data_IF_939361536972
#
_entry.id   IF_939361536972
#
_cell.length_a   1.000
_cell.length_b   1.000
_cell.length_c   1.000
_cell.angle_alpha   90.00
_cell.angle_beta   90.00
_cell.angle_gamma   90.00
#
_symmetry.space_group_name_H-M   'P 1'
#
loop_
_entity.id
_entity.type
_entity.pdbx_description
1 polymer ?
#
# COMPACT_ATOMS: atom_id res chain seq x y z
N UNK A 1 6.56 -3.38 -31.60
CA UNK A 1 7.07 -1.62 -31.63
C UNK A 1 7.07 -1.38 -30.13
N UNK A 2 5.91 -1.09 -29.44
CA UNK A 2 5.41 -0.79 -28.05
C UNK A 2 6.43 -1.66 -27.06
N UNK A 3 6.48 -3.16 -26.91
CA UNK A 3 7.75 -3.70 -26.23
C UNK A 3 9.07 -3.61 -26.63
N UNK A 4 9.53 -3.15 -27.76
CA UNK A 4 10.87 -2.59 -28.33
C UNK A 4 11.38 -1.61 -27.64
N UNK A 5 10.13 -0.60 -27.58
CA UNK A 5 10.63 0.79 -27.55
C UNK A 5 10.66 1.06 -26.15
N UNK A 6 9.79 0.15 -24.93
CA UNK A 6 9.98 -0.14 -23.72
C UNK A 6 10.98 -0.33 -23.54
N UNK A 7 11.78 -1.71 -23.97
CA UNK A 7 12.99 -2.10 -23.43
C UNK A 7 14.06 -1.07 -23.72
N UNK A 8 14.05 -0.46 -24.91
CA UNK A 8 14.94 0.44 -25.39
C UNK A 8 15.27 1.37 -24.39
N UNK A 9 13.76 2.09 -23.82
CA UNK A 9 13.93 3.05 -23.16
C UNK A 9 14.30 2.58 -21.87
N UNK A 10 13.80 1.47 -21.15
CA UNK A 10 14.35 1.14 -20.05
C UNK A 10 15.94 0.32 -19.83
N UNK A 11 16.14 -0.29 -21.04
CA UNK A 11 17.85 -0.91 -21.34
C UNK A 11 18.61 0.62 -20.84
N UNK A 12 17.99 1.55 -21.75
CA UNK A 12 18.94 2.93 -21.99
C UNK A 12 19.61 3.52 -20.81
N UNK A 13 17.96 3.48 -20.07
CA UNK A 13 18.24 4.03 -17.97
C UNK A 13 19.53 3.24 -17.45
N UNK A 14 18.96 2.18 -17.58
CA UNK A 14 19.81 0.86 -17.11
C UNK A 14 21.31 0.91 -17.34
N UNK A 15 21.71 1.27 -18.66
CA UNK A 15 23.19 0.85 -19.16
C UNK A 15 23.79 2.35 -18.80
N UNK A 16 22.46 3.84 -18.68
CA UNK A 16 23.28 5.02 -18.24
C UNK A 16 23.57 4.71 -16.45
N UNK A 17 22.52 4.03 -15.56
CA UNK A 17 23.19 3.92 -14.01
C UNK A 17 23.91 3.18 -14.32
N UNK A 18 24.07 2.04 -15.06
CA UNK A 18 25.40 1.05 -14.43
C UNK A 18 26.75 1.39 -15.31
N UNK A 19 26.92 2.79 -16.04
CA UNK A 19 28.19 3.51 -16.41
C UNK A 19 28.36 4.40 -15.53
N UNK A 20 27.65 4.63 -14.61
CA UNK A 20 28.32 5.65 -13.53
C UNK A 20 28.54 4.91 -12.23
N UNK A 21 28.52 3.41 -12.19
CA UNK A 21 28.54 3.23 -11.01
C UNK A 21 29.23 1.48 -11.24
N UNK A 22 29.15 1.00 -9.90
CA UNK A 22 29.94 -0.27 -10.59
C UNK A 22 28.92 -1.61 -10.89
N UNK A 23 27.87 -1.56 -10.85
CA UNK A 23 26.92 -2.11 -11.24
C UNK A 23 26.07 -2.74 -10.28
N UNK A 24 26.73 -2.72 -9.21
CA UNK A 24 25.92 -3.14 -8.15
C UNK A 24 24.62 -2.72 -8.11
N UNK A 25 23.94 -1.68 -7.99
CA UNK A 25 22.48 -1.25 -7.64
C UNK A 25 21.64 -1.92 -8.68
N UNK A 26 22.11 -1.63 -9.87
CA UNK A 26 21.38 -2.51 -11.54
C UNK A 26 21.20 -3.75 -10.65
N UNK A 27 22.33 -4.68 -10.49
CA UNK A 27 21.89 -5.90 -10.42
C UNK A 27 21.03 -6.65 -9.15
N UNK A 28 21.55 -5.45 -8.02
CA UNK A 28 20.12 -5.67 -6.88
C UNK A 28 18.75 -5.23 -6.93
N UNK A 29 19.01 -4.28 -7.97
CA UNK A 29 17.69 -3.61 -8.27
C UNK A 29 16.97 -5.05 -8.87
N UNK A 30 17.27 -5.25 -10.25
CA UNK A 30 16.94 -6.50 -10.47
C UNK A 30 17.00 -7.82 -10.36
N UNK A 31 17.84 -8.27 -9.51
CA UNK A 31 17.58 -9.66 -9.19
C UNK A 31 17.55 -10.05 -7.61
N UNK A 32 17.77 -9.29 -6.73
CA UNK A 32 17.73 -8.93 -5.27
C UNK A 32 16.02 -8.02 -5.28
N UNK A 33 16.18 -6.99 -5.95
CA UNK A 33 14.51 -6.55 -5.30
C UNK A 33 13.35 -6.77 -6.18
N UNK A 34 13.73 -7.35 -7.54
CA UNK A 34 12.79 -7.79 -8.32
C UNK A 34 12.48 -9.43 -8.31
N UNK A 35 13.44 -10.17 -8.67
CA UNK A 35 13.73 -11.79 -8.60
C UNK A 35 13.42 -12.47 -7.09
N UNK A 36 14.05 -12.05 -6.20
CA UNK A 36 14.12 -12.62 -4.68
C UNK A 36 12.98 -12.20 -4.00
N UNK A 37 12.62 -11.34 -4.51
CA UNK A 37 11.01 -10.90 -3.50
C UNK A 37 10.15 -11.55 -3.91
N UNK A 38 10.42 -11.74 -5.35
CA UNK A 38 8.74 -12.63 -6.29
C UNK A 38 8.78 -13.83 -5.36
N UNK A 39 9.73 -14.62 -4.74
CA UNK A 39 9.92 -15.76 -4.51
C UNK A 39 9.40 -15.60 -2.73
N UNK A 40 9.64 -14.81 -1.84
CA UNK A 40 9.42 -14.66 -0.28
C UNK A 40 8.65 -15.85 0.47
N UNK A 41 9.96 -15.81 1.59
CA UNK A 41 9.73 -16.88 2.30
C UNK A 41 8.16 -17.42 3.03
N UNK A 42 6.98 -16.26 3.12
CA UNK A 42 5.59 -15.99 4.05
C UNK A 42 4.74 -16.10 2.48
N UNK A 43 4.35 -17.36 1.16
CA UNK A 43 3.66 -17.02 1.13
C UNK A 43 1.94 -16.69 1.06
N UNK A 44 1.65 -15.07 0.95
CA UNK A 44 -0.33 -15.16 0.87
C UNK A 44 -0.31 -16.27 -0.04
N UNK A 45 -1.75 -16.44 0.67
CA UNK A 45 -2.39 -17.55 -0.20
C UNK A 45 -2.75 -17.06 -1.73
N UNK A 46 -3.01 -18.18 -2.45
CA UNK A 46 -3.36 -18.02 -4.25
C UNK A 46 -4.59 -17.02 -4.05
N UNK A 47 -5.49 -17.51 -3.43
CA UNK A 47 -6.57 -16.53 -3.21
C UNK A 47 -6.72 -15.10 -2.51
N UNK A 48 -5.91 -15.09 -1.97
CA UNK A 48 -5.35 -13.01 -1.62
C UNK A 48 -6.45 -12.28 -2.12
N UNK A 49 -6.30 -12.17 -3.18
CA UNK A 49 -7.08 -10.81 -4.11
C UNK A 49 -8.11 -11.23 -4.38
N UNK A 50 -9.30 -12.33 -3.97
CA UNK A 50 -10.06 -12.56 -4.13
C UNK A 50 -10.84 -12.21 -2.65
N UNK A 51 -10.43 -11.90 -2.27
CA UNK A 51 -10.93 -11.30 -0.71
C UNK A 51 -10.51 -10.09 -0.58
N UNK A 52 -9.23 -9.60 -0.78
CA UNK A 52 -9.23 -8.16 -0.70
C UNK A 52 -9.78 -7.19 -2.33
N UNK A 53 -10.25 -7.72 -3.86
CA UNK A 53 -10.26 -6.97 -4.51
C UNK A 53 -11.60 -6.51 -4.15
N UNK A 54 -12.60 -7.30 -3.85
CA UNK A 54 -14.26 -6.93 -3.89
C UNK A 54 -14.28 -5.71 -3.07
N UNK A 55 -13.84 -5.60 -1.36
CA UNK A 55 -14.27 -4.78 -0.92
C UNK A 55 -13.66 -3.18 -1.14
N UNK A 56 -12.02 -3.21 -1.86
CA UNK A 56 -11.41 -2.14 -2.12
C UNK A 56 -11.89 -1.64 -3.50
N UNK A 57 -13.02 -2.41 -4.42
CA UNK A 57 -13.60 -2.15 -5.51
C UNK A 57 -14.96 -1.38 -5.27
N UNK A 58 -15.42 -1.41 -4.42
CA UNK A 58 -16.59 -0.79 -4.26
C UNK A 58 -16.76 0.41 -4.49
N UNK A 59 -18.22 1.22 -4.99
CA UNK A 59 -19.25 0.59 -4.54
C UNK A 59 -19.56 -0.90 -5.81
N UNK A 60 -18.38 -0.83 -7.00
CA UNK A 60 -18.39 -1.43 -8.10
C UNK A 60 -18.31 -2.77 -8.29
N UNK A 61 -17.77 -3.75 -7.10
CA UNK A 61 -18.31 -4.87 -7.19
C UNK A 61 -19.54 -5.05 -6.72
N UNK A 62 -20.50 -4.45 -6.44
CA UNK A 62 -21.71 -5.37 -6.01
C UNK A 62 -22.16 -5.11 -7.66
N UNK A 63 -21.58 -4.72 -8.82
CA UNK A 63 -22.08 -4.75 -10.20
C UNK A 63 -21.23 -6.05 -10.76
N UNK A 64 -20.12 -7.04 -10.11
CA UNK A 64 -19.62 -7.41 -11.10
C UNK A 64 -20.02 -8.90 -11.67
N UNK A 65 -21.53 -9.14 -10.84
CA UNK A 65 -21.67 -9.93 -11.24
C UNK A 65 -22.79 -9.75 -12.55
N UNK A 66 -23.03 -9.18 -12.34
CA UNK A 66 -23.87 -8.53 -13.57
C UNK A 66 -22.77 -8.13 -15.07
N UNK A 67 -21.58 -7.60 -15.01
CA UNK A 67 -20.46 -7.98 -15.81
C UNK A 67 -20.27 -8.94 -16.31
N UNK A 68 -20.02 -10.37 -15.08
CA UNK A 68 -19.79 -12.01 -15.48
C UNK A 68 -20.81 -12.46 -16.37
N UNK A 69 -21.90 -11.76 -16.00
CA UNK A 69 -23.07 -12.60 -16.90
C UNK A 69 -23.01 -11.64 -17.93
N UNK A 70 -23.05 -11.02 -18.32
CA UNK A 70 -22.88 -10.01 -19.75
C UNK A 70 -21.79 -10.39 -20.35
N UNK A 71 -20.38 -10.82 -19.86
CA UNK A 71 -19.19 -11.52 -20.37
C UNK A 71 -19.77 -12.89 -21.21
N UNK A 72 -20.79 -13.34 -20.44
CA UNK A 72 -21.02 -15.04 -20.69
C UNK A 72 -22.17 -14.90 -21.69
N UNK A 73 -22.56 -13.95 -22.01
CA UNK A 73 -23.63 -13.62 -22.74
C UNK A 73 -23.07 -13.45 -24.18
N UNK A 74 -22.28 -12.77 -24.21
CA UNK A 74 -21.45 -11.99 -25.17
C UNK A 74 -20.70 -13.13 -26.60
N UNK A 75 -20.27 -14.17 -25.47
CA UNK A 75 -20.50 -15.46 -26.71
C UNK A 75 -21.04 -15.65 -27.49
N UNK A 76 -22.30 -15.23 -27.58
CA UNK A 76 -23.42 -15.47 -28.52
C UNK A 76 -23.87 -14.48 -29.33
N UNK A 77 -22.87 -13.08 -28.98
CA UNK A 77 -23.44 -12.05 -29.56
C UNK A 77 -22.66 -11.54 -31.15
N UNK A 78 -23.80 -11.86 -31.80
CA UNK A 78 -23.56 -11.72 -33.47
C UNK A 78 -22.92 -10.61 -33.81
N UNK A 79 -22.28 -9.20 -33.16
CA UNK A 79 -21.61 -8.43 -33.06
C UNK A 79 -19.97 -8.73 -32.69
N UNK A 80 -19.21 -8.80 -33.46
CA UNK A 80 -17.48 -9.26 -33.21
C UNK A 80 -17.06 -8.61 -32.58
N UNK A 81 -17.64 -7.00 -32.85
CA UNK A 81 -16.91 -5.88 -32.29
C UNK A 81 -16.86 -5.68 -31.18
N UNK A 82 -18.27 -6.06 -30.41
CA UNK A 82 -19.01 -5.85 -28.84
C UNK A 82 -18.47 -7.40 -28.35
N UNK A 83 -18.28 -8.18 -29.18
CA UNK A 83 -17.93 -9.05 -28.30
C UNK A 83 -15.96 -9.55 -27.64
N UNK A 84 -15.45 -8.86 -28.58
CA UNK A 84 -14.38 -8.54 -28.73
C UNK A 84 -14.05 -7.74 -27.67
N UNK A 85 -14.54 -5.98 -27.79
CA UNK A 85 -14.51 -5.17 -26.83
C UNK A 85 -14.55 -5.67 -25.19
N UNK A 86 -15.91 -6.79 -25.19
CA UNK A 86 -16.06 -7.06 -23.43
C UNK A 86 -15.02 -7.88 -23.13
N UNK A 87 -14.46 -9.00 -24.18
CA UNK A 87 -13.69 -9.85 -24.15
C UNK A 87 -12.32 -9.24 -23.43
N UNK A 88 -12.32 -8.32 -24.09
CA UNK A 88 -10.91 -7.71 -24.11
C UNK A 88 -10.90 -7.11 -22.83
N UNK A 89 -11.88 -5.92 -22.32
CA UNK A 89 -12.14 -5.43 -20.85
C UNK A 89 -12.08 -6.75 -19.81
N UNK A 90 -12.72 -8.01 -19.88
CA UNK A 90 -12.59 -8.49 -18.85
C UNK A 90 -11.08 -9.17 -18.89
N UNK A 91 -10.59 -9.78 -19.47
CA UNK A 91 -9.30 -10.28 -20.02
C UNK A 91 -8.12 -9.62 -19.39
N UNK A 92 -7.71 -8.13 -19.47
CA UNK A 92 -7.21 -8.01 -18.79
C UNK A 92 -7.30 -7.42 -16.97
N UNK A 93 -8.59 -7.38 -16.39
CA UNK A 93 -8.31 -7.18 -15.12
C UNK A 93 -8.22 -8.66 -14.59
N UNK A 94 -8.64 -9.79 -15.27
CA UNK A 94 -8.76 -11.51 -15.13
C UNK A 94 -6.98 -11.84 -15.12
N UNK A 95 -6.70 -11.39 -16.21
CA UNK A 95 -4.78 -12.22 -16.19
C UNK A 95 -4.21 -11.05 -15.32
N UNK A 96 -4.44 -9.71 -14.97
CA UNK A 96 -3.99 -8.91 -13.77
C UNK A 96 -3.85 -9.49 -12.09
N UNK A 97 -4.83 -10.23 -12.23
CA UNK A 97 -5.62 -10.98 -10.89
C UNK A 97 -4.89 -12.03 -10.85
N UNK A 98 -4.92 -13.12 -11.95
CA UNK A 98 -4.09 -13.55 -11.88
C UNK A 98 -2.63 -13.95 -11.79
N UNK A 99 -2.04 -13.13 -12.76
CA UNK A 99 -0.61 -13.04 -12.71
C UNK A 99 -0.31 -12.33 -10.98
N UNK A 100 -0.88 -11.30 -10.01
CA UNK A 100 -0.27 -11.03 -8.93
C UNK A 100 -1.19 -12.36 -7.95
N UNK A 101 -1.82 -12.93 -8.38
CA UNK A 101 -1.93 -14.81 -7.16
C UNK A 101 -0.66 -15.12 -7.09
N UNK A 102 -0.32 -15.30 -8.72
CA UNK A 102 0.63 -16.07 -8.49
C UNK A 102 2.10 -15.68 -7.92
N UNK A 103 2.13 -13.74 -7.45
CA UNK A 103 3.42 -13.98 -6.75
C UNK A 103 3.55 -14.01 -5.21
N UNK A 104 4.74 -14.82 -4.58
CA UNK A 104 5.08 -14.62 -3.94
C UNK A 104 4.16 -13.57 -2.62
N UNK A 105 5.46 -12.36 -2.78
CA UNK A 105 5.21 -11.31 -2.34
C UNK A 105 3.26 -10.31 -2.73
N UNK A 106 2.54 -10.76 -1.93
CA UNK A 106 1.79 -9.53 -2.13
C UNK A 106 1.02 -8.63 -1.36
N UNK A 107 0.45 -7.50 -1.61
CA UNK A 107 0.45 -6.41 -1.66
C UNK A 107 -0.71 -6.16 -1.82
N UNK A 108 -1.72 -4.68 -1.00
CA UNK A 108 -2.96 -4.52 -1.66
C UNK A 108 -2.88 -3.33 -2.66
N UNK A 109 -1.79 -2.39 -2.98
CA UNK A 109 -1.27 -1.40 -3.90
C UNK A 109 -1.26 -1.86 -4.99
N UNK A 110 -1.03 -3.38 -4.96
CA UNK A 110 -0.29 -4.11 -6.55
C UNK A 110 -1.65 -4.47 -7.32
N UNK A 111 -2.79 -3.99 -6.83
CA UNK A 111 -4.39 -3.72 -7.35
C UNK A 111 -4.45 -2.58 -8.13
N UNK A 112 -3.65 -1.62 -7.79
CA UNK A 112 -3.69 -0.26 -8.75
C UNK A 112 -3.96 -0.23 -9.85
N UNK A 113 -3.40 -0.90 -10.99
CA UNK A 113 -3.47 -1.09 -12.11
C UNK A 113 -4.77 -2.07 -13.09
N UNK A 114 -5.16 -3.16 -11.92
CA UNK A 114 -6.32 -3.65 -12.16
C UNK A 114 -7.48 -2.56 -12.15
N UNK A 115 -7.43 -2.07 -11.11
CA UNK A 115 -9.03 -1.31 -10.94
C UNK A 115 -9.51 -0.68 -12.34
N UNK A 116 -9.08 -0.03 -13.23
CA UNK A 116 -9.20 0.85 -14.51
C UNK A 116 -9.98 -0.07 -15.32
N UNK A 117 -9.05 -1.08 -15.57
CA UNK A 117 -10.09 -2.49 -16.52
C UNK A 117 -11.09 -2.83 -16.07
N UNK A 118 -11.32 -3.39 -14.61
CA UNK A 118 -12.45 -3.94 -13.81
C UNK A 118 -13.29 -2.81 -13.87
N UNK A 119 -13.26 -1.70 -13.69
CA UNK A 119 -14.34 -0.52 -13.70
C UNK A 119 -14.99 -0.14 -15.45
N UNK A 120 -14.07 -0.19 -16.40
CA UNK A 120 -14.19 -0.08 -18.02
C UNK A 120 -15.50 -1.48 -18.22
N UNK A 121 -14.95 -2.78 -17.76
CA UNK A 121 -15.75 -4.20 -17.80
C UNK A 121 -16.86 -3.52 -17.51
N UNK A 122 -17.15 -3.60 -15.92
CA UNK A 122 -18.45 -3.08 -15.54
C UNK A 122 -19.20 -2.22 -16.39
N UNK A 123 -18.37 -0.54 -16.57
CA UNK A 123 -19.39 0.10 -16.77
C UNK A 123 -19.77 -0.18 -18.60
N UNK A 124 -18.65 -1.26 -19.75
CA UNK A 124 -19.13 -1.76 -20.44
C UNK A 124 -20.62 -2.74 -20.60
N UNK A 125 -21.18 -3.52 -18.97
CA UNK A 125 -21.78 -4.15 -18.83
C UNK A 125 -23.04 -3.48 -18.40
N UNK A 126 -22.67 -2.21 -17.52
CA UNK A 126 -24.34 -1.32 -16.99
C UNK A 126 -24.65 -0.62 -17.99
N UNK A 127 -23.50 0.30 -19.26
CA UNK A 127 -23.91 1.05 -20.25
C UNK A 127 -25.52 0.58 -21.07
N UNK A 128 -25.71 -0.73 -21.71
CA UNK A 128 -26.72 -1.19 -22.67
C UNK A 128 -28.03 -0.97 -21.43
N UNK A 129 -27.63 -1.45 -20.53
CA UNK A 129 -28.82 -1.42 -19.00
C UNK A 129 -29.14 0.07 -19.00
N UNK A 130 -28.57 1.15 -18.97
CA UNK A 130 -28.69 2.42 -18.68
C UNK A 130 -29.71 2.92 -19.97
N UNK A 131 -29.45 2.58 -21.08
CA UNK A 131 -30.14 2.63 -21.94
C UNK A 131 -31.32 1.96 -22.83
N UNK A 132 -31.34 1.31 -21.37
CA UNK A 132 -32.87 0.16 -21.69
C UNK A 132 -32.73 -0.86 -23.20
N UNK A 133 -31.28 -1.39 -22.72
CA UNK A 133 -31.31 -1.90 -24.72
C UNK A 133 -30.60 -3.34 -23.90
N UNK A 134 -30.11 -3.11 -22.49
CA UNK A 134 -30.26 -4.63 -21.66
C UNK A 134 -31.27 -5.75 -21.72
N UNK A 135 -30.93 -7.62 -21.59
CA UNK A 135 -31.74 -8.57 -21.64
C UNK A 135 -32.54 -8.71 -19.84
N UNK A 136 -32.35 -7.15 -18.92
CA UNK A 136 -32.98 -7.45 -18.49
C UNK A 136 -34.92 -7.19 -18.74
N UNK A 137 -35.56 -8.40 -17.91
CA UNK A 137 -37.36 -7.43 -18.15
C UNK A 137 -37.74 -6.30 -18.22
N UNK A 138 -38.68 -6.34 -18.70
CA UNK A 138 -39.43 -5.04 -19.06
C UNK A 138 -39.41 -3.44 -17.76
N UNK A 139 -40.15 -4.37 -16.81
CA UNK A 139 -40.37 -4.27 -16.12
C UNK A 139 -39.34 -2.92 -14.88
N UNK A 140 -37.90 -4.13 -15.22
CA UNK A 140 -36.74 -3.06 -14.87
C UNK A 140 -36.16 -1.88 -15.64
N UNK A 141 -37.39 -1.64 -16.58
CA UNK A 141 -37.12 -0.92 -17.73
C UNK A 141 -37.08 0.65 -17.82
N UNK A 142 -36.89 1.74 -18.73
CA UNK A 142 -35.93 2.83 -18.27
C UNK A 142 -36.62 3.73 -17.71
N UNK A 143 -37.70 3.49 -17.36
CA UNK A 143 -38.30 4.88 -16.20
C UNK A 143 -38.35 4.28 -14.82
N UNK A 144 -38.61 2.90 -14.13
CA UNK A 144 -38.27 2.23 -13.15
C UNK A 144 -36.64 2.44 -12.99
N UNK A 145 -35.63 1.85 -13.85
CA UNK A 145 -34.46 1.99 -13.33
C UNK A 145 -33.73 3.50 -13.22
N UNK A 146 -34.52 4.38 -13.99
CA UNK A 146 -33.71 5.99 -14.31
C UNK A 146 -33.91 6.42 -13.13
N UNK A 147 -35.46 5.81 -12.94
CA UNK A 147 -36.14 6.87 -11.21
C UNK A 147 -35.72 5.99 -9.97
N UNK A 148 -35.22 4.79 -9.62
CA UNK A 148 -34.69 4.14 -9.03
C UNK A 148 -33.38 4.41 -8.61
N UNK A 149 -32.38 4.65 -9.85
CA UNK A 149 -31.28 5.06 -9.58
C UNK A 149 -31.28 6.35 -9.14
N UNK A 150 -31.31 7.15 -9.96
CA UNK A 150 -32.01 8.53 -9.58
C UNK A 150 -32.34 8.82 -8.13
N UNK A 151 -33.03 8.20 -7.76
CA UNK A 151 -33.66 8.46 -6.20
C UNK A 151 -33.25 7.40 -5.44
N UNK A 152 -32.98 6.66 -5.40
CA UNK A 152 -32.07 5.45 -4.42
C UNK A 152 -30.64 5.77 -4.16
N UNK A 153 -30.32 4.73 -5.68
CA UNK A 153 -28.83 4.26 -5.34
C UNK A 153 -27.95 5.95 -5.65
N UNK A 154 -28.08 6.83 -6.30
CA UNK A 154 -27.40 7.88 -6.26
C UNK A 154 -26.93 8.88 -5.36
N UNK A 155 -28.45 9.10 -4.23
CA UNK A 155 -28.13 9.58 -3.00
C UNK A 155 -27.69 8.64 -2.20
N UNK A 156 -27.92 7.12 -2.04
CA UNK A 156 -27.00 6.40 -0.76
C UNK A 156 -25.89 6.08 -1.20
N UNK A 157 -25.49 5.99 -2.83
CA UNK A 157 -24.28 6.43 -2.99
C UNK A 157 -23.38 7.28 -2.40
N UNK A 158 -24.15 8.67 -2.78
CA UNK A 158 -23.30 9.74 -2.16
C UNK A 158 -23.49 9.60 -0.26
N UNK A 159 -24.59 9.21 -0.14
CA UNK A 159 -24.17 9.25 1.43
C UNK A 159 -23.62 8.49 1.80
N UNK A 160 -23.11 7.29 1.36
CA UNK A 160 -21.96 6.30 1.73
C UNK A 160 -20.62 6.94 1.35
N UNK A 161 -20.51 7.68 0.36
CA UNK A 161 -19.51 8.27 0.08
C UNK A 161 -19.24 9.75 1.52
N UNK A 162 -19.72 10.13 1.87
CA UNK A 162 -19.75 11.03 2.84
C UNK A 162 -19.75 10.47 4.00
N UNK A 163 -20.14 9.42 4.30
CA UNK A 163 -19.53 8.82 5.55
C UNK A 163 -18.65 8.02 5.56
N UNK A 164 -17.95 7.68 4.22
CA UNK A 164 -16.47 7.48 4.55
C UNK A 164 -15.69 8.65 4.65
N UNK A 165 -15.87 9.42 3.79
CA UNK A 165 -15.06 10.91 3.48
C UNK A 165 -15.15 11.01 5.16
N UNK A 166 -15.96 11.60 5.74
CA UNK A 166 -16.35 11.72 7.31
C UNK A 166 -15.66 10.73 8.33
N UNK A 167 -15.60 9.56 7.99
CA UNK A 167 -15.25 8.52 8.70
C UNK A 167 -13.15 8.38 8.81
N UNK A 168 -12.65 8.78 7.70
CA UNK A 168 -11.38 9.38 6.99
C UNK A 168 -11.23 10.19 7.64
N UNK A 169 -11.67 11.40 7.44
CA UNK A 169 -11.69 12.71 8.61
C UNK A 169 -11.24 12.73 9.93
N UNK A 170 -12.31 12.00 10.57
CA UNK A 170 -12.40 11.60 11.93
C UNK A 170 -10.89 10.28 12.12
N UNK A 171 -10.43 9.86 11.60
CA UNK A 171 -9.71 8.80 11.57
C UNK A 171 -8.43 9.93 11.31
N UNK A 172 -8.21 10.79 10.14
CA UNK A 172 -7.24 11.30 10.14
C UNK A 172 -6.78 12.42 11.52
N UNK A 173 -8.16 12.91 11.81
CA UNK A 173 -7.88 13.86 13.11
C UNK A 173 -7.71 13.01 14.55
N UNK A 174 -8.26 12.06 14.24
CA UNK A 174 -7.48 11.46 15.61
C UNK A 174 -6.45 10.34 15.82
N UNK A 175 -5.95 9.88 14.11
CA UNK A 175 -4.80 9.41 13.62
C UNK A 175 -3.78 10.27 13.91
N UNK A 176 -4.04 11.72 13.91
CA UNK A 176 -3.00 12.95 13.91
C UNK A 176 -2.97 13.11 15.45
N UNK A 177 -3.63 12.77 15.70
CA UNK A 177 -3.39 13.28 17.75
C UNK A 177 -2.62 11.92 18.61
N UNK A 178 -2.91 10.30 17.80
CA UNK A 178 -2.44 9.26 18.65
C UNK A 178 -1.07 9.43 17.93
N UNK A 179 -0.52 9.25 17.09
CA UNK A 179 0.56 9.41 16.35
C UNK A 179 1.76 10.56 17.18
N UNK A 180 1.30 12.23 17.17
CA UNK A 180 2.22 12.52 17.80
C UNK A 180 2.63 12.72 19.03
N UNK A 181 1.80 12.21 20.14
CA UNK A 181 2.00 12.08 21.24
C UNK A 181 2.90 10.23 21.79
N UNK A 182 2.75 9.46 20.97
CA UNK A 182 3.32 8.07 21.13
C UNK A 182 5.09 8.35 21.17
N UNK A 183 5.39 9.36 20.18
CA UNK A 183 7.08 9.47 19.86
C UNK A 183 7.57 10.57 20.85
N UNK A 184 6.28 11.25 21.78
CA UNK A 184 6.70 12.75 22.26
C UNK A 184 7.64 12.22 23.69
N UNK A 185 7.40 10.95 24.39
CA UNK A 185 8.27 10.39 25.74
C UNK A 185 9.68 10.36 24.99
N UNK A 186 9.85 9.52 24.03
CA UNK A 186 10.86 9.06 23.28
C UNK A 186 11.61 10.01 22.51
N UNK A 187 11.18 11.08 22.03
CA UNK A 187 11.95 11.79 22.07
C UNK A 187 12.49 13.48 23.24
N UNK A 188 11.60 13.39 23.91
CA UNK A 188 12.07 13.88 24.94
C UNK A 188 13.17 13.14 26.09
N UNK A 189 12.99 12.07 25.91
CA UNK A 189 13.83 10.97 26.46
C UNK A 189 14.93 11.32 26.00
N UNK A 190 15.38 10.87 24.63
CA UNK A 190 16.53 10.88 23.59
C UNK A 190 16.77 12.76 23.87
N UNK A 191 16.08 13.55 23.91
CA UNK A 191 16.81 14.94 24.24
C UNK A 191 17.61 15.12 25.63
N UNK A 192 16.79 14.33 26.31
CA UNK A 192 17.31 14.79 27.62
C UNK A 192 18.74 13.53 28.12
N UNK A 193 19.20 12.44 27.32
CA UNK A 193 20.17 12.06 27.29
C UNK A 193 21.33 11.98 26.11
N UNK A 194 21.03 12.61 25.29
CA UNK A 194 21.71 12.85 24.64
C UNK A 194 22.82 14.25 24.38
N UNK A 195 24.49 13.67 24.12
CA UNK A 195 25.27 15.12 24.31
C UNK A 195 24.60 15.86 23.66
N UNK A 196 25.60 17.17 24.26
CA UNK A 196 24.76 18.46 24.06
C UNK A 196 25.17 19.02 22.16
N UNK A 197 26.06 17.81 21.67
CA UNK A 197 26.54 17.97 20.43
C UNK A 197 26.19 17.08 19.50
N UNK A 198 25.16 15.70 19.60
CA UNK A 198 24.38 15.26 19.13
C UNK A 198 23.08 15.83 18.36
N UNK A 199 23.60 16.04 17.07
CA UNK A 199 22.17 16.79 16.60
C UNK A 199 21.91 15.22 15.77
N UNK A 200 20.55 14.77 16.24
CA UNK A 200 19.43 13.92 16.21
C UNK A 200 18.76 14.85 14.62
N UNK A 201 19.26 13.89 13.35
CA UNK A 201 18.63 13.81 12.25
C UNK A 201 17.50 12.50 12.21
N UNK A 202 16.42 12.74 12.85
CA UNK A 202 15.41 11.98 12.49
C UNK A 202 14.83 11.72 11.14
N UNK A 203 15.26 10.81 10.49
CA UNK A 203 14.87 10.38 9.47
C UNK A 203 13.62 9.51 9.49
N UNK A 204 12.19 10.92 9.59
CA UNK A 204 11.31 10.99 9.05
C UNK A 204 10.93 10.92 7.54
N UNK A 205 10.88 10.17 7.12
CA UNK A 205 10.65 10.71 5.63
C UNK A 205 9.17 10.52 5.44
N UNK A 206 8.75 12.19 5.02
CA UNK A 206 7.97 12.71 5.18
C UNK A 206 8.95 13.64 3.10
N UNK A 207 8.67 13.30 2.30
CA UNK A 207 9.24 14.11 1.44
C UNK A 207 9.00 15.32 1.25
N UNK A 208 7.84 16.07 1.29
CA UNK A 208 6.87 17.25 1.09
C UNK A 208 6.98 18.59 1.19
N UNK A 209 7.72 18.44 2.60
CA UNK A 209 7.73 19.77 3.38
C UNK A 209 9.34 20.43 3.52
N UNK A 210 10.62 20.00 2.95
CA UNK A 210 11.81 21.03 3.42
C UNK A 210 12.61 20.66 2.03
N UNK A 211 13.22 21.96 1.37
CA UNK A 211 13.83 22.19 0.63
C UNK A 211 14.97 23.10 1.25
N UNK A 212 15.64 22.26 2.34
CA UNK A 212 17.73 22.18 2.40
C UNK A 212 18.04 22.09 1.77
N UNK A 213 19.22 22.30 1.64
CA UNK A 213 20.28 22.71 0.90
C UNK A 213 21.00 21.33 1.47
N UNK A 214 21.43 20.73 1.39
CA UNK A 214 22.07 19.60 2.23
C UNK A 214 23.44 19.37 1.95
N UNK A 215 24.24 19.83 3.06
CA UNK A 215 25.90 19.48 3.39
C UNK A 215 25.80 18.13 2.75
N UNK A 216 26.96 17.78 2.39
CA UNK A 216 27.45 16.77 1.95
C UNK A 216 27.50 15.39 3.17
N UNK A 217 26.50 15.08 3.03
CA UNK A 217 26.30 13.59 3.98
C UNK A 217 27.45 12.78 4.01
N UNK A 218 28.35 12.78 5.06
CA UNK A 218 29.13 11.79 5.49
C UNK A 218 28.43 10.15 5.72
N UNK A 219 28.79 9.49 5.08
CA UNK A 219 28.76 7.95 5.67
C UNK A 219 27.86 7.50 6.45
N UNK A 220 27.14 6.60 5.68
CA UNK A 220 25.85 5.40 6.74
C UNK A 220 26.78 4.69 7.44
N UNK A 221 26.15 4.79 8.62
CA UNK A 221 26.27 3.85 9.55
C UNK A 221 25.35 2.59 9.70
N UNK A 222 26.04 1.29 9.26
CA UNK A 222 25.30 0.20 9.04
C UNK A 222 25.32 -0.77 10.23
N UNK A 223 26.19 -0.61 11.21
CA UNK A 223 26.51 -0.82 12.24
C UNK A 223 26.63 -0.49 13.45
N UNK A 224 26.71 -1.12 14.69
CA UNK A 224 26.45 -0.48 16.13
C UNK A 224 28.49 -0.10 16.57
N UNK A 225 28.96 -0.66 16.22
CA UNK A 225 30.46 -0.53 16.05
C UNK A 225 30.60 1.02 14.87
N UNK A 226 30.32 1.07 14.08
CA UNK A 226 30.21 2.32 12.80
C UNK A 226 29.40 3.29 13.84
N UNK A 227 28.49 3.42 14.43
CA UNK A 227 28.01 4.14 15.20
C UNK A 227 28.41 4.86 16.52
N UNK A 228 29.25 3.67 17.23
CA UNK A 228 30.26 4.04 18.31
C UNK A 228 31.71 4.91 17.80
N UNK A 229 31.63 4.72 16.74
CA UNK A 229 33.30 5.44 15.88
C UNK A 229 32.66 6.80 15.86
N UNK A 230 31.75 6.44 14.94
CA UNK A 230 31.30 8.09 14.82
C UNK A 230 30.56 9.22 15.63
N UNK A 231 30.24 8.04 16.66
CA UNK A 231 30.02 9.58 17.92
C UNK A 231 30.71 10.18 18.80
N UNK A 232 32.13 9.21 18.64
CA UNK A 232 33.51 9.27 19.60
C UNK A 232 34.36 10.03 18.47
N UNK A 233 33.98 10.20 16.98
CA UNK A 233 34.33 10.88 15.88
C UNK A 233 33.81 12.27 15.76
N UNK A 234 32.45 12.72 16.72
CA UNK A 234 31.98 14.24 16.33
C UNK A 234 31.24 13.96 15.20
N UNK A 235 30.84 12.94 14.39
CA UNK A 235 30.68 13.20 13.06
C UNK A 235 28.94 13.36 13.24
N UNK A 236 28.58 14.02 12.32
CA UNK A 236 27.09 14.71 12.01
C UNK A 236 26.60 13.37 10.97
N UNK A 237 25.76 11.99 11.12
CA UNK A 237 25.47 10.94 10.33
C UNK A 237 23.77 11.17 10.38
N UNK A 238 23.24 10.22 9.73
CA UNK A 238 21.83 9.60 9.59
C UNK A 238 21.29 8.33 10.21
N UNK A 239 20.87 8.14 11.25
CA UNK A 239 20.47 6.95 10.98
C UNK A 239 19.45 5.99 11.01
N UNK A 240 19.86 4.83 10.06
CA UNK A 240 18.34 3.71 9.45
C UNK A 240 17.84 3.56 10.45
N UNK A 241 16.48 3.31 10.45
CA UNK A 241 15.57 2.93 11.26
C UNK A 241 15.76 1.50 12.03
N UNK A 242 16.21 0.47 11.38
CA UNK A 242 16.60 -0.46 11.84
C UNK A 242 18.03 -0.55 12.57
N UNK A 243 18.85 0.44 12.77
CA UNK A 243 20.20 0.37 13.62
C UNK A 243 19.79 1.06 14.66
N UNK A 244 19.09 2.06 14.58
CA UNK A 244 18.43 2.67 15.99
C UNK A 244 17.56 2.06 16.93
N UNK A 245 16.46 0.86 16.15
CA UNK A 245 15.76 -0.23 16.68
C UNK A 245 16.43 -1.27 17.22
N UNK A 246 18.07 -1.60 16.48
CA UNK A 246 19.12 -2.71 17.26
C UNK A 246 19.45 -2.05 18.14
N UNK A 247 20.03 -0.76 18.15
CA UNK A 247 21.00 0.11 19.60
C UNK A 247 19.54 0.70 20.43
N UNK A 248 18.97 0.45 20.72
CA UNK A 248 17.83 0.83 21.73
C UNK A 248 17.29 -0.21 22.34
N UNK A 249 17.52 -1.38 21.55
CA UNK A 249 16.70 -2.28 22.32
C UNK A 249 17.08 -3.39 23.32
N UNK A 250 18.19 -2.95 23.56
CA UNK A 250 18.91 -3.24 25.03
C UNK A 250 18.43 -2.40 25.93
N UNK A 251 18.31 -0.79 25.80
CA UNK A 251 17.51 -0.21 26.53
C UNK A 251 16.06 -0.16 26.90
N UNK A 252 15.44 -0.40 25.69
CA UNK A 252 14.43 -0.82 25.87
C UNK A 252 13.39 -1.98 26.44
N UNK A 253 14.58 -3.10 26.43
CA UNK A 253 14.15 -4.19 26.62
C UNK A 253 14.22 -3.91 28.90
N UNK A 254 15.18 -3.65 29.15
CA UNK A 254 15.62 -3.01 30.55
C UNK A 254 14.45 -1.91 30.45
N UNK A 255 14.38 -1.31 30.29
CA UNK A 255 13.24 -0.52 30.54
C UNK A 255 11.56 -1.22 30.64
N UNK A 256 11.29 -2.07 29.91
CA UNK A 256 10.14 -3.24 30.18
C UNK A 256 9.97 -3.82 30.74
N UNK A 257 11.34 -4.25 31.43
CA UNK A 257 11.85 -5.24 32.31
C UNK A 257 11.20 -4.47 34.02
N UNK A 258 11.45 -3.27 33.49
CA UNK A 258 11.65 -2.46 34.57
C UNK A 258 10.18 -2.10 35.22
N UNK A 259 9.53 -2.05 33.99
CA UNK A 259 8.04 -1.85 33.72
C UNK A 259 6.86 -3.11 34.57
N UNK A 260 7.72 -4.37 33.75
CA UNK A 260 6.75 -5.01 34.64
C UNK A 260 6.96 -5.87 35.85
N UNK A 261 8.24 -5.25 36.16
CA UNK A 261 8.70 -5.38 37.65
C UNK A 261 7.46 -4.86 38.29
N UNK A 262 7.62 -3.11 38.04
CA UNK A 262 6.54 -2.46 39.15
C UNK A 262 5.46 -2.59 38.56
N UNK A 263 4.51 -3.26 37.68
CA UNK A 263 3.09 -3.88 37.41
C UNK A 263 3.44 -5.13 38.38
N UNK A 264 4.02 -5.94 38.49
CA UNK A 264 3.92 -7.55 38.79
C UNK A 264 3.87 -6.96 40.61
N UNK A 265 4.62 -5.87 41.09
CA UNK A 265 4.13 -4.88 42.48
C UNK A 265 2.74 -4.40 42.60
N UNK A 266 2.18 -4.27 41.43
CA UNK A 266 0.43 -3.58 41.76
C UNK A 266 0.03 -4.92 42.19
N UNK A 267 0.13 -6.19 41.45
CA UNK A 267 -0.68 -6.91 41.26
C UNK A 267 -1.08 -6.76 39.74
N UNK A 268 -0.77 -6.36 38.80
CA UNK A 268 -1.34 -5.70 37.42
C UNK A 268 -0.24 -6.73 36.45
N UNK A 269 -1.10 -7.33 35.66
CA UNK A 269 -0.44 -8.81 34.54
C UNK A 269 0.37 -7.85 33.49
N UNK A 270 1.68 -8.32 33.31
CA UNK A 270 2.56 -8.35 32.30
C UNK A 270 3.06 -8.11 31.45
N UNK A 271 1.84 -9.06 30.89
CA UNK A 271 1.29 -9.32 29.63
C UNK A 271 0.52 -9.00 29.06
N UNK A 272 -0.22 -7.85 29.63
CA UNK A 272 -1.02 -6.45 28.87
C UNK A 272 -0.11 -6.01 28.41
N UNK A 273 1.00 -5.47 28.58
CA UNK A 273 1.61 -4.84 28.23
C UNK A 273 2.09 -5.46 26.69
N UNK A 274 2.48 -6.96 26.39
CA UNK A 274 3.10 -7.97 25.38
C UNK A 274 1.81 -7.64 24.42
N UNK A 275 0.17 -7.69 24.95
CA UNK A 275 -0.75 -7.72 23.85
C UNK A 275 -0.94 -6.64 23.44
N UNK A 276 -0.89 -5.63 24.00
CA UNK A 276 -0.87 -4.62 23.36
C UNK A 276 0.09 -3.47 22.48
N UNK A 277 1.34 -4.14 22.59
CA UNK A 277 2.18 -3.96 21.55
C UNK A 277 2.01 -5.05 20.68
N UNK A 278 1.73 -6.19 20.49
CA UNK A 278 1.74 -6.92 19.42
C UNK A 278 0.35 -7.21 18.74
N UNK A 279 -0.76 -6.25 18.98
CA UNK A 279 -1.83 -5.92 18.67
C UNK A 279 -1.77 -4.74 17.90
N UNK A 280 -0.52 -4.41 17.64
CA UNK A 280 -0.47 -2.44 16.59
C UNK A 280 0.39 -3.17 15.58
N UNK A 281 0.19 -2.69 14.38
CA UNK A 281 0.40 -3.41 13.18
C UNK A 281 1.37 -2.33 12.56
#
# INVERSE_FOLDING_TARGET
AAVATALAFSGAWALSVQATGDGAYVRELLLGEGLAKAWDKYPEPPWYYLGVFPPRFLPWSLLLPLSIVELVRSWRDPDPQRRRAVRVAALLPAVGLLALSCMSAKREQYLLPVYPFAALHVAGALGPWLRGEGWLPEWFGRRASAAIWRRRVVPAFAGALVLIAVSLFVWRGAGLFVRQDMNRPLLEWIRSHAPAHARLVAYQVQPEAFAIEWPTIGSFAESESDLRAAVEAGVEFVLSKRVLVRALAPALRARFERMAGQMEERGEDPMEIYRVVRSQP
#
